data_IF_563148389899
#
_entry.id   IF_563148389899
#
_cell.length_a   1.000
_cell.length_b   1.000
_cell.length_c   1.000
_cell.angle_alpha   90.00
_cell.angle_beta   90.00
_cell.angle_gamma   90.00
#
_symmetry.space_group_name_H-M   'P 1'
#
loop_
_entity.id
_entity.type
_entity.pdbx_description
1 polymer ?
#
# COMPACT_ATOMS: atom_id res chain seq x y z
N UNK A 1 -7.14 6.94 6.63
CA UNK A 1 -7.89 7.95 7.20
C UNK A 1 -8.17 9.01 6.71
N UNK A 2 -9.48 9.57 7.02
CA UNK A 2 -10.10 10.84 6.46
C UNK A 2 -9.20 12.00 6.83
N UNK A 3 -8.13 12.08 7.73
CA UNK A 3 -7.68 13.58 8.18
C UNK A 3 -6.61 13.14 6.79
N UNK A 4 -6.16 12.48 6.56
CA UNK A 4 -4.87 12.47 4.93
C UNK A 4 -5.63 12.62 3.73
N UNK A 5 -6.85 13.23 3.71
CA UNK A 5 -7.52 13.28 2.66
C UNK A 5 -6.54 14.70 1.74
N UNK A 6 -7.11 15.84 2.65
CA UNK A 6 -6.23 16.88 2.06
C UNK A 6 -4.74 16.98 1.55
N UNK A 7 -4.10 15.96 1.97
CA UNK A 7 -2.47 15.82 1.44
C UNK A 7 -2.55 15.20 -0.07
N UNK A 8 -3.55 13.84 0.00
CA UNK A 8 -3.45 13.49 -1.44
C UNK A 8 -4.15 14.07 -2.16
N UNK A 9 -5.14 14.80 -2.30
CA UNK A 9 -5.45 15.97 -3.25
C UNK A 9 -5.16 16.74 -3.15
N UNK A 10 -3.81 17.30 -2.66
CA UNK A 10 -2.75 18.51 -3.10
C UNK A 10 -1.84 17.99 -4.11
N UNK A 11 -1.06 16.68 -3.51
CA UNK A 11 -0.85 15.91 -4.74
C UNK A 11 -1.08 15.98 -5.85
N UNK A 12 -2.25 15.28 -5.85
CA UNK A 12 -3.20 15.04 -7.06
C UNK A 12 -2.95 16.28 -8.10
N UNK A 13 -3.53 17.33 -7.09
CA UNK A 13 -3.72 18.63 -7.90
C UNK A 13 -2.38 19.24 -8.39
N UNK A 14 -0.85 18.99 -7.91
CA UNK A 14 0.66 19.63 -8.51
C UNK A 14 0.69 17.83 -9.14
N UNK A 15 -0.10 16.92 -9.45
CA UNK A 15 0.29 16.50 -10.42
C UNK A 15 0.99 15.04 -10.66
N UNK A 16 1.72 15.29 -9.11
CA UNK A 16 2.69 14.91 -8.56
C UNK A 16 3.19 13.18 -8.36
N UNK A 17 4.50 12.87 -8.46
CA UNK A 17 4.54 11.18 -8.23
C UNK A 17 4.57 10.75 -6.64
N UNK A 18 4.12 10.24 -5.72
CA UNK A 18 4.52 9.87 -4.81
C UNK A 18 5.53 8.28 -4.92
N UNK A 19 6.17 7.91 -4.33
CA UNK A 19 7.30 6.79 -4.40
C UNK A 19 7.01 6.57 -3.14
N UNK A 20 6.29 5.44 -2.79
CA UNK A 20 6.67 4.89 -1.25
C UNK A 20 7.73 3.98 -0.99
N UNK A 21 8.34 4.22 -0.10
CA UNK A 21 9.77 3.43 0.23
C UNK A 21 9.80 3.29 1.42
N UNK A 22 10.48 2.42 1.88
CA UNK A 22 10.29 1.66 3.29
C UNK A 22 10.56 2.94 4.34
N UNK A 23 10.50 3.12 4.86
CA UNK A 23 10.85 3.90 6.22
C UNK A 23 11.24 3.66 7.95
N UNK A 24 11.14 2.44 7.92
CA UNK A 24 11.16 1.65 9.49
C UNK A 24 10.51 0.61 9.35
N UNK A 25 10.29 -0.15 10.35
CA UNK A 25 9.66 -1.31 11.17
C UNK A 25 8.42 -1.62 9.96
N UNK A 26 7.88 -2.56 10.31
CA UNK A 26 6.81 -3.37 8.80
C UNK A 26 6.01 -4.11 9.82
N UNK A 27 4.94 -3.82 9.02
CA UNK A 27 3.64 -5.19 9.74
C UNK A 27 4.08 -6.47 10.09
N UNK A 28 5.15 -6.81 9.82
CA UNK A 28 5.72 -8.27 10.06
C UNK A 28 6.76 -8.59 10.80
N UNK A 29 7.10 -7.29 11.46
CA UNK A 29 8.41 -6.96 11.86
C UNK A 29 8.66 -8.14 13.54
N UNK A 30 7.92 -8.16 14.09
CA UNK A 30 8.27 -9.54 15.46
C UNK A 30 8.37 -10.96 15.08
N UNK A 31 8.52 -11.01 13.71
CA UNK A 31 9.34 -12.59 13.67
C UNK A 31 10.03 -12.55 12.27
N UNK A 32 11.06 -11.16 12.03
CA UNK A 32 11.57 -11.58 10.53
C UNK A 32 13.30 -10.71 11.22
N UNK A 33 13.21 -10.44 12.73
CA UNK A 33 14.80 -9.86 12.68
C UNK A 33 16.05 -11.09 12.83
N UNK A 34 15.82 -12.11 11.54
CA UNK A 34 17.17 -12.96 11.25
C UNK A 34 16.83 -13.06 9.59
N UNK A 35 18.00 -13.50 8.87
CA UNK A 35 18.28 -13.93 7.86
C UNK A 35 17.79 -13.02 6.38
N UNK A 36 18.09 -11.63 7.05
CA UNK A 36 17.53 -10.30 6.16
C UNK A 36 15.83 -10.82 5.86
N UNK A 37 15.39 -11.08 6.66
CA UNK A 37 13.76 -11.19 6.19
C UNK A 37 13.07 -9.84 6.61
N UNK A 38 13.32 -8.92 6.92
CA UNK A 38 12.88 -7.51 6.67
C UNK A 38 13.50 -6.98 5.76
N UNK A 39 13.73 -7.24 4.91
CA UNK A 39 13.88 -6.79 3.35
C UNK A 39 13.39 -7.49 3.10
N UNK A 40 13.49 -9.11 2.78
CA UNK A 40 12.94 -9.99 1.81
C UNK A 40 11.28 -10.15 2.32
N UNK A 41 11.04 -10.49 2.92
CA UNK A 41 9.73 -10.35 3.67
C UNK A 41 8.85 -9.24 4.03
N UNK A 42 9.71 -8.24 4.81
CA UNK A 42 8.93 -7.23 5.53
C UNK A 42 8.52 -6.12 4.39
N UNK A 43 9.52 -5.50 4.02
CA UNK A 43 8.81 -4.50 2.91
C UNK A 43 8.24 -5.32 1.55
N UNK A 44 7.86 -6.24 0.97
CA UNK A 44 6.86 -6.49 0.44
C UNK A 44 5.57 -7.14 1.16
N UNK A 45 5.56 -7.90 2.29
CA UNK A 45 4.30 -7.38 2.93
C UNK A 45 3.79 -6.59 3.38
N UNK A 46 4.55 -4.99 4.29
CA UNK A 46 4.34 -4.00 3.94
C UNK A 46 3.54 -2.86 2.85
N UNK A 47 4.08 -3.45 1.92
CA UNK A 47 3.59 -2.89 0.42
C UNK A 47 1.89 -3.40 -0.04
N UNK A 48 2.36 -4.55 0.27
CA UNK A 48 0.61 -5.61 0.12
C UNK A 48 -0.22 -5.00 0.85
N UNK A 49 -0.03 -4.72 2.46
CA UNK A 49 -1.25 -3.76 2.76
C UNK A 49 -1.10 -2.24 2.63
N UNK A 50 -0.32 -1.98 2.67
CA UNK A 50 -0.30 -0.05 1.87
C UNK A 50 -1.09 -0.18 0.34
N UNK A 51 -1.07 -1.13 -0.51
CA UNK A 51 -1.37 -1.20 -1.57
C UNK A 51 -3.06 -1.21 -0.78
N UNK A 52 -3.54 -2.13 -0.53
CA UNK A 52 -4.85 -2.66 0.19
C UNK A 52 -5.55 -0.99 0.78
N UNK A 53 -4.50 -0.63 1.78
CA UNK A 53 -5.27 0.38 2.26
C UNK A 53 -5.37 1.75 1.67
N UNK A 54 -4.67 1.97 0.55
CA UNK A 54 -4.98 2.84 -0.65
C UNK A 54 -6.33 2.99 -1.16
N UNK A 55 -6.54 1.65 -1.82
CA UNK A 55 -7.40 1.04 -2.59
C UNK A 55 -9.05 1.18 -1.32
N UNK A 56 -8.96 0.24 -0.85
CA UNK A 56 -9.97 -0.42 0.01
C UNK A 56 -10.28 1.04 1.27
N UNK A 57 -9.39 1.58 1.49
CA UNK A 57 -9.47 3.29 2.37
C UNK A 57 -10.04 4.14 1.51
N UNK A 58 -10.67 3.94 0.35
CA UNK A 58 -11.07 5.16 -0.60
C UNK A 58 -10.11 6.16 -1.14
N UNK A 59 -8.72 6.55 -1.23
CA UNK A 59 -8.26 7.16 -1.73
C UNK A 59 -8.00 7.34 -2.85
N UNK A 60 -7.55 6.12 -3.89
CA UNK A 60 -8.15 6.10 -4.99
C UNK A 60 -9.13 6.34 -5.81
N UNK A 61 -10.31 6.30 -4.98
CA UNK A 61 -11.85 6.47 -5.39
C UNK A 61 -11.88 8.35 -5.01
N UNK A 62 -11.65 8.98 -3.84
CA UNK A 62 -11.28 10.43 -3.96
C UNK A 62 -10.35 11.00 -4.95
N UNK A 63 -9.37 10.32 -5.12
CA UNK A 63 -8.36 11.18 -5.72
C UNK A 63 -7.88 9.95 -7.89
N UNK A 64 -8.21 10.34 -8.03
CA UNK A 64 -8.49 8.91 -9.36
C UNK A 64 -7.44 9.11 -10.18
N UNK A 65 -7.14 10.68 -10.64
CA UNK A 65 -6.13 10.82 -11.10
C UNK A 65 -4.18 10.94 -9.86
N UNK A 66 -4.48 10.13 -9.30
CA UNK A 66 -2.78 10.16 -8.44
C UNK A 66 -2.25 9.33 -8.90
N UNK A 67 -0.70 9.45 -8.96
CA UNK A 67 -0.20 8.96 -9.12
C UNK A 67 0.93 8.35 -8.17
N UNK A 68 0.58 6.70 -7.69
CA UNK A 68 1.44 6.40 -6.93
C UNK A 68 2.57 4.84 -7.63
N UNK A 69 3.59 5.18 -7.02
CA UNK A 69 4.48 3.84 -7.33
C UNK A 69 5.29 3.46 -5.60
N UNK A 70 5.16 1.92 -5.69
CA UNK A 70 5.53 1.14 -4.59
C UNK A 70 6.40 0.92 -4.99
N UNK A 71 7.74 0.82 -3.98
CA UNK A 71 9.21 0.22 -4.26
C UNK A 71 8.83 -1.55 -4.31
N UNK A 72 10.07 -1.70 -4.73
CA UNK A 72 9.85 -3.11 -4.50
C UNK A 72 8.65 -3.93 -5.53
N UNK A 73 8.33 -3.23 -7.04
CA UNK A 73 7.26 -4.02 -7.25
C UNK A 73 6.09 -4.01 -6.61
N UNK A 74 5.53 -2.78 -5.73
CA UNK A 74 4.65 -3.21 -5.04
C UNK A 74 4.87 -4.77 -3.83
N UNK A 75 5.40 -4.93 -3.83
CA UNK A 75 6.00 -6.01 -2.46
C UNK A 75 5.12 -7.94 -3.68
N UNK A 76 3.79 -8.19 -2.16
CA UNK A 76 3.42 -8.70 -2.99
C UNK A 76 1.93 -8.67 -3.39
N UNK A 77 1.71 -7.78 -3.87
CA UNK A 77 0.07 -7.05 -4.24
C UNK A 77 -0.14 -7.71 -5.21
N UNK A 78 1.28 -7.97 -6.42
CA UNK A 78 0.62 -8.40 -8.10
C UNK A 78 0.38 -9.76 -7.71
N UNK A 79 0.97 -10.91 -6.43
CA UNK A 79 0.51 -11.75 -6.66
C UNK A 79 -0.85 -12.31 -5.76
N UNK A 80 -0.98 -11.33 -4.58
CA UNK A 80 -2.38 -11.46 -3.93
C UNK A 80 -3.58 -10.77 -4.53
N UNK A 81 -3.95 -9.97 -5.50
CA UNK A 81 -4.61 -8.85 -5.72
C UNK A 81 -6.11 -9.63 -6.12
N UNK A 82 -5.95 -11.05 -6.89
CA UNK A 82 -7.04 -11.41 -6.99
C UNK A 82 -7.55 -12.11 -5.71
N UNK A 83 -6.92 -12.52 -4.78
CA UNK A 83 -7.59 -12.97 -3.69
C UNK A 83 -8.26 -11.70 -3.03
N UNK A 84 -7.85 -10.35 -2.96
CA UNK A 84 -8.04 -8.88 -2.68
C UNK A 84 -9.33 -8.64 -2.83
N UNK A 85 -9.21 -9.10 -3.99
CA UNK A 85 -10.83 -8.75 -5.29
C UNK A 85 -11.92 -9.35 -4.71
N UNK A 86 -11.42 -10.98 -4.46
CA UNK A 86 -12.87 -11.65 -4.33
C UNK A 86 -13.13 -11.75 -3.31
N UNK A 87 -11.99 -11.41 -2.29
CA UNK A 87 -12.45 -11.03 -0.62
C UNK A 87 -13.66 -9.43 -0.39
N UNK A 88 -13.41 -8.53 -0.91
CA UNK A 88 -13.72 -7.62 -1.39
C UNK A 88 -15.58 -7.78 -1.95
N UNK A 89 -15.44 -8.77 -2.82
CA UNK A 89 -16.83 -8.97 -3.22
C UNK A 89 -17.23 -10.05 -2.41
N UNK A 90 -16.89 -10.64 -1.83
CA UNK A 90 -17.76 -11.72 -1.02
C UNK A 90 -18.22 -11.65 0.48
N UNK A 91 -17.28 -10.49 1.15
CA UNK A 91 -16.92 -10.22 2.39
C UNK A 91 -17.05 -8.81 2.82
N UNK A 92 -18.71 -8.24 2.97
CA UNK A 92 -18.86 -6.98 3.61
C UNK A 92 -18.35 -6.66 4.90
N UNK A 93 -16.82 -6.07 5.42
CA UNK A 93 -17.00 -5.82 6.68
C UNK A 93 -17.31 -4.32 6.83
#
# INVERSE_FOLDING_TARGET
EKKFLPFWKAVESLGAVILVHQGGDTVVNQRINKYHLPNTVGNPADRAVTFASLVFGGVMDACPDLKICLCHGGGYTCYGIGRMDRGWEVRQE
#
